data_IF_349996971595
#
_entry.id   IF_349996971595
#
_cell.length_a   1.000
_cell.length_b   1.000
_cell.length_c   1.000
_cell.angle_alpha   90.00
_cell.angle_beta   90.00
_cell.angle_gamma   90.00
#
_symmetry.space_group_name_H-M   'P 1'
#
loop_
_entity.id
_entity.type
_entity.pdbx_description
1 polymer ?
#
# COMPACT_ATOMS: atom_id res chain seq x y z
N UNK A 1 0.58 -19.59 -3.10
CA UNK A 1 0.68 -18.56 -2.08
C UNK A 1 -1.12 -18.09 -3.18
N UNK A 2 -1.90 -17.61 -1.92
CA UNK A 2 -2.95 -16.87 -2.92
C UNK A 2 -3.00 -15.18 -2.93
N UNK A 3 -1.89 -14.71 -2.38
CA UNK A 3 -1.48 -13.32 -2.63
C UNK A 3 0.06 -13.03 -3.34
N UNK A 4 0.21 -11.96 -3.60
CA UNK A 4 1.24 -11.74 -4.00
C UNK A 4 1.65 -10.05 -3.66
N UNK A 5 3.24 -10.17 -3.31
CA UNK A 5 3.02 -9.11 -2.26
C UNK A 5 4.79 -8.54 -3.10
N UNK A 6 4.69 -6.73 -3.50
CA UNK A 6 5.96 -6.08 -4.18
C UNK A 6 5.52 -5.21 -3.44
N UNK A 7 6.82 -4.51 -3.94
CA UNK A 7 7.31 -3.00 -3.54
C UNK A 7 7.75 -2.26 -4.70
N UNK A 8 6.92 -0.31 -5.02
CA UNK A 8 7.18 -0.02 -6.08
C UNK A 8 8.70 0.08 -6.69
N UNK A 9 9.56 0.54 -5.86
CA UNK A 9 11.11 0.30 -5.92
C UNK A 9 11.50 -1.41 -5.25
N UNK A 10 12.53 -1.81 -6.62
CA UNK A 10 13.36 -2.88 -5.71
C UNK A 10 14.42 -3.15 -5.48
N UNK A 11 14.89 -1.84 -4.96
CA UNK A 11 16.27 -1.69 -4.17
C UNK A 11 15.99 -0.75 -3.47
N UNK A 12 16.78 -0.98 -2.19
CA UNK A 12 16.39 -0.06 -0.79
C UNK A 12 17.63 1.15 -1.29
N UNK A 13 16.77 2.27 -1.06
CA UNK A 13 17.05 3.63 -2.02
C UNK A 13 18.71 3.97 -0.73
N UNK A 14 19.97 4.59 -1.72
CA UNK A 14 20.79 4.65 -1.20
C UNK A 14 20.49 6.08 -0.05
N UNK A 15 21.41 6.07 1.12
CA UNK A 15 21.49 7.44 1.84
C UNK A 15 22.96 8.05 1.30
N UNK A 16 22.16 9.18 0.86
CA UNK A 16 23.32 10.86 0.69
C UNK A 16 24.60 10.01 0.09
N UNK A 17 25.61 10.00 0.85
CA UNK A 17 27.63 9.35 -0.01
C UNK A 17 27.05 8.06 -0.05
N UNK A 18 27.27 7.74 -1.37
CA UNK A 18 27.72 6.24 -1.52
C UNK A 18 28.66 5.68 -1.05
N UNK A 19 29.68 6.03 -0.44
CA UNK A 19 30.47 5.87 0.25
C UNK A 19 30.31 5.53 1.69
N UNK A 20 29.15 6.10 2.25
CA UNK A 20 28.42 5.22 3.87
C UNK A 20 28.20 4.34 4.12
N UNK A 21 28.45 3.59 5.14
CA UNK A 21 27.36 2.57 5.37
C UNK A 21 26.17 2.85 5.66
N UNK A 22 24.92 2.17 4.54
CA UNK A 22 23.69 2.40 4.62
C UNK A 22 22.77 1.97 5.99
N UNK A 23 23.68 1.60 6.54
CA UNK A 23 22.47 0.81 7.99
C UNK A 23 21.52 0.82 8.45
N UNK A 24 20.76 0.98 9.71
CA UNK A 24 19.20 1.26 9.34
C UNK A 24 18.37 2.42 8.99
N UNK A 25 18.70 3.29 8.28
CA UNK A 25 18.76 4.31 7.90
C UNK A 25 17.60 4.32 6.89
N UNK A 26 16.38 4.75 6.45
CA UNK A 26 15.52 4.49 5.15
C UNK A 26 14.95 5.66 5.06
N UNK A 27 14.69 5.98 3.43
CA UNK A 27 14.27 7.14 2.60
C UNK A 27 13.70 6.69 1.84
N UNK A 28 12.25 7.42 1.47
CA UNK A 28 11.52 7.82 0.58
C UNK A 28 12.19 7.62 -0.83
N UNK A 29 11.76 6.97 -2.06
CA UNK A 29 12.51 6.39 -2.98
C UNK A 29 12.03 8.26 -3.69
N UNK A 30 12.94 8.58 -4.68
CA UNK A 30 12.63 9.60 -5.42
C UNK A 30 11.86 9.58 -6.47
N UNK A 31 10.81 10.14 -7.43
CA UNK A 31 10.49 9.95 -8.62
C UNK A 31 11.18 9.12 -9.69
N UNK A 32 12.32 9.80 -9.36
CA UNK A 32 13.02 8.77 -11.21
C UNK A 32 13.31 7.61 -10.44
N UNK A 33 13.94 7.40 -8.81
CA UNK A 33 13.79 5.92 -8.83
C UNK A 33 12.64 5.22 -9.10
N UNK A 34 11.68 5.43 -8.39
CA UNK A 34 9.81 4.80 -8.77
C UNK A 34 10.02 4.77 -10.29
N UNK A 35 9.79 5.82 -11.57
CA UNK A 35 9.57 5.58 -12.51
C UNK A 35 10.72 4.27 -13.01
N UNK A 36 12.15 4.61 -12.30
CA UNK A 36 12.87 3.48 -13.33
C UNK A 36 12.49 2.06 -12.90
N UNK A 37 11.68 1.98 -11.76
CA UNK A 37 11.34 0.48 -11.32
C UNK A 37 9.49 0.50 -12.06
N UNK A 38 9.02 1.36 -12.47
CA UNK A 38 8.07 0.86 -12.74
C UNK A 38 7.57 -0.03 -14.02
N UNK A 39 8.56 -0.41 -14.95
CA UNK A 39 8.57 -1.37 -16.04
C UNK A 39 8.43 -2.89 -15.37
N UNK A 40 8.83 -2.64 -14.53
CA UNK A 40 8.67 -4.51 -13.26
C UNK A 40 7.98 -4.36 -13.16
N UNK A 41 7.05 -3.53 -11.99
CA UNK A 41 5.85 -3.51 -11.69
C UNK A 41 4.80 -3.87 -12.27
N UNK A 42 4.79 -3.53 -14.55
CA UNK A 42 3.77 -3.13 -14.82
C UNK A 42 3.84 -4.74 -15.42
N UNK A 43 5.28 -5.27 -15.57
CA UNK A 43 5.79 -6.67 -15.90
C UNK A 43 4.62 -7.58 -15.28
N UNK A 44 5.05 -7.46 -14.05
CA UNK A 44 4.60 -8.14 -12.39
C UNK A 44 2.37 -8.46 -12.49
N UNK A 45 2.07 -6.88 -12.64
CA UNK A 45 0.58 -6.80 -12.97
C UNK A 45 0.40 -7.83 -13.89
N UNK A 46 0.97 -7.26 -15.49
CA UNK A 46 0.71 -8.38 -16.71
C UNK A 46 0.41 -9.82 -16.32
N UNK A 47 1.71 -10.41 -15.96
CA UNK A 47 1.87 -11.91 -15.36
C UNK A 47 1.08 -12.11 -14.99
N UNK A 48 0.92 -11.72 -13.58
CA UNK A 48 -0.26 -12.44 -12.42
C UNK A 48 -1.61 -12.18 -12.61
N UNK A 49 -1.89 -10.83 -13.61
CA UNK A 49 -3.29 -10.19 -13.76
C UNK A 49 -4.16 -10.35 -12.43
N UNK A 50 -4.45 -9.57 -11.10
CA UNK A 50 -4.69 -9.94 -10.20
C UNK A 50 -5.57 -8.90 -9.91
N UNK A 51 -6.96 -9.71 -9.40
CA UNK A 51 -8.46 -9.23 -9.38
C UNK A 51 -8.54 -7.91 -8.26
N UNK A 52 -7.70 -7.79 -7.55
CA UNK A 52 -7.34 -6.67 -6.65
C UNK A 52 -5.84 -6.23 -6.67
N UNK A 53 -5.84 -4.92 -6.62
CA UNK A 53 -4.43 -4.25 -6.15
C UNK A 53 -4.68 -3.36 -4.79
N UNK A 54 -3.82 -3.85 -3.43
CA UNK A 54 -3.78 -2.76 -2.68
C UNK A 54 -2.60 -2.04 -2.71
N UNK A 55 -2.40 -0.93 -2.81
CA UNK A 55 -1.44 0.24 -2.33
C UNK A 55 -1.59 0.76 -1.19
N UNK A 56 -0.28 -0.06 -0.20
CA UNK A 56 -0.14 0.39 1.12
C UNK A 56 1.12 1.56 1.17
N UNK A 57 0.61 2.77 1.56
CA UNK A 57 1.32 4.19 1.47
C UNK A 57 1.38 5.53 0.67
N UNK A 58 1.81 6.45 0.36
CA UNK A 58 1.60 7.49 -0.38
C UNK A 58 2.64 6.65 -1.73
N UNK A 59 3.96 6.06 -1.45
CA UNK A 59 4.96 5.60 -2.25
C UNK A 59 4.55 4.49 -3.10
N UNK A 60 3.35 3.64 -2.81
CA UNK A 60 2.49 2.66 -3.70
C UNK A 60 1.14 2.97 -4.68
N UNK A 61 1.14 4.30 -4.14
CA UNK A 61 0.07 5.08 -5.02
C UNK A 61 0.63 5.93 -6.12
N UNK A 62 1.40 6.60 -5.46
CA UNK A 62 2.47 7.13 -6.38
C UNK A 62 2.67 6.63 -7.70
N UNK A 63 3.71 6.13 -7.45
CA UNK A 63 3.99 4.52 -8.21
C UNK A 63 3.10 3.90 -9.23
N UNK A 64 1.96 4.43 -8.79
CA UNK A 64 1.07 3.62 -9.38
C UNK A 64 -0.39 4.48 -10.15
N UNK A 65 0.87 5.97 -10.11
CA UNK A 65 -0.07 6.83 -10.94
C UNK A 65 -1.15 7.58 -10.59
N UNK A 66 -1.61 7.33 -8.77
CA UNK A 66 -2.79 7.77 -8.42
C UNK A 66 -2.12 9.20 -7.34
N UNK A 67 -2.32 10.23 -7.68
CA UNK A 67 -2.07 11.14 -7.09
C UNK A 67 -3.37 12.16 -5.97
N UNK A 68 -2.13 12.30 -4.78
CA UNK A 68 -2.41 12.64 -3.65
C UNK A 68 -2.68 12.05 -2.47
N UNK A 69 -2.97 12.54 -0.75
CA UNK A 69 -2.42 11.98 0.39
C UNK A 69 -2.88 10.92 0.51
N UNK A 70 -2.90 9.46 0.97
CA UNK A 70 -3.35 8.92 1.35
C UNK A 70 -4.68 8.30 2.17
N UNK A 71 -4.93 9.49 3.26
CA UNK A 71 -6.07 9.98 3.57
C UNK A 71 -7.30 10.72 3.18
N UNK A 72 -6.61 11.06 1.63
CA UNK A 72 -7.53 11.72 0.97
C UNK A 72 -7.95 9.98 -0.28
N UNK A 73 -7.06 9.67 -0.56
CA UNK A 73 -7.16 8.53 -1.58
C UNK A 73 -8.15 7.05 -0.95
N UNK A 74 -8.10 6.78 0.41
CA UNK A 74 -8.35 5.50 1.12
C UNK A 74 -10.01 5.91 0.96
N UNK A 75 -10.92 4.97 1.37
CA UNK A 75 -12.06 4.32 1.32
C UNK A 75 -12.96 4.96 0.02
N UNK A 76 -12.30 4.75 -0.85
CA UNK A 76 -12.79 4.87 -2.33
C UNK A 76 -11.94 3.73 -3.39
N UNK A 77 -12.54 3.54 -4.30
CA UNK A 77 -11.99 2.77 -5.06
C UNK A 77 -11.44 3.21 -6.56
N UNK A 78 -10.14 2.64 -6.83
CA UNK A 78 -9.62 3.75 -7.87
C UNK A 78 -9.46 2.08 -9.05
N UNK A 79 -8.75 3.02 -9.97
CA UNK A 79 -8.24 2.10 -10.96
C UNK A 79 -7.13 2.04 -11.96
N UNK A 80 -6.10 0.96 -11.49
CA UNK A 80 -4.70 1.04 -12.08
C UNK A 80 -4.28 -0.03 -13.05
N UNK A 81 -4.46 0.13 -14.29
CA UNK A 81 -4.30 -0.91 -15.74
C UNK A 81 -5.25 -1.99 -15.63
N UNK A 82 -6.84 -0.96 -15.70
CA UNK A 82 -7.79 -1.79 -15.45
C UNK A 82 -8.39 -2.65 -14.37
N UNK A 83 -7.61 -2.82 -13.44
CA UNK A 83 -7.62 -3.18 -12.07
C UNK A 83 -8.16 -2.36 -11.08
N UNK A 84 -9.05 -3.11 -10.28
CA UNK A 84 -9.85 -1.96 -9.21
C UNK A 84 -8.34 -2.06 -7.95
N UNK A 85 -8.02 -0.83 -7.14
CA UNK A 85 -6.96 -0.71 -6.31
C UNK A 85 -7.52 -0.09 -5.63
N UNK A 86 -7.35 -0.84 -4.43
CA UNK A 86 -7.59 0.03 -2.96
C UNK A 86 -5.82 0.90 -2.33
N UNK A 87 -6.07 1.74 -1.90
CA UNK A 87 -5.29 2.88 -1.33
C UNK A 87 -5.48 2.72 0.42
N UNK A 88 -4.49 2.39 0.70
CA UNK A 88 -4.37 2.48 2.70
C UNK A 88 -3.07 3.04 3.36
N UNK A 89 -2.73 3.02 4.52
CA UNK A 89 -1.71 2.76 5.18
C UNK A 89 -0.93 2.17 5.16
N UNK A 90 0.42 2.48 5.08
CA UNK A 90 1.36 1.34 5.01
C UNK A 90 1.47 0.85 6.42
N UNK A 91 1.90 -0.40 6.45
CA UNK A 91 1.88 -0.96 8.41
C UNK A 91 3.18 -0.58 8.91
N UNK A 92 3.67 0.56 8.66
CA UNK A 92 5.09 1.19 9.09
C UNK A 92 4.78 2.77 10.03
N UNK A 93 2.90 3.12 9.01
CA UNK A 93 2.39 4.26 9.85
C UNK A 93 1.91 4.02 10.66
N UNK A 94 1.01 2.70 11.00
CA UNK A 94 -0.05 2.27 12.06
C UNK A 94 1.33 2.36 13.58
N UNK A 95 2.04 1.44 12.97
CA UNK A 95 3.32 1.03 14.23
C UNK A 95 3.99 2.65 14.58
N UNK A 96 3.66 3.79 13.69
CA UNK A 96 4.15 5.12 14.34
C UNK A 96 3.11 5.73 15.14
N UNK A 97 1.98 5.41 14.48
CA UNK A 97 0.66 6.00 15.59
C UNK A 97 0.52 5.20 16.88
N UNK A 98 0.87 4.11 16.83
CA UNK A 98 0.71 2.83 17.94
C UNK A 98 1.88 3.52 18.98
N UNK A 99 2.77 4.11 18.35
CA UNK A 99 3.68 3.92 19.49
C UNK A 99 3.67 5.72 20.01
N UNK A 100 2.42 6.33 19.64
CA UNK A 100 2.30 7.34 19.98
C UNK A 100 0.93 7.77 21.17
N UNK A 101 -0.06 6.28 20.41
CA UNK A 101 -1.17 5.99 21.34
C UNK A 101 -2.51 6.21 20.38
N UNK A 102 -2.56 6.41 19.02
CA UNK A 102 -2.98 6.81 18.19
C UNK A 102 -3.38 5.60 17.20
N UNK A 103 -2.93 4.95 17.51
CA UNK A 103 -2.73 3.86 16.63
C UNK A 103 -4.48 2.92 16.24
N UNK A 104 -5.48 3.46 17.03
CA UNK A 104 -6.43 2.39 16.81
C UNK A 104 -7.36 3.22 15.80
N UNK A 105 -7.24 4.06 15.75
CA UNK A 105 -8.06 5.10 14.54
C UNK A 105 -7.82 4.01 13.11
N UNK A 106 -6.31 4.27 12.93
CA UNK A 106 -5.80 4.08 11.81
C UNK A 106 -5.49 2.48 11.39
N UNK A 107 -5.59 1.49 12.45
CA UNK A 107 -6.12 0.12 12.90
C UNK A 107 -7.71 -0.36 11.98
N UNK A 108 -8.15 0.83 12.35
CA UNK A 108 -9.56 0.67 11.98
C UNK A 108 -10.36 0.76 10.65
N UNK A 109 -9.47 1.93 10.06
CA UNK A 109 -9.57 2.70 8.64
C UNK A 109 -8.53 1.38 7.77
N UNK A 110 -7.55 0.78 7.96
CA UNK A 110 -7.15 -0.56 7.40
C UNK A 110 -7.96 -1.20 7.46
N UNK A 111 -8.46 -2.01 8.20
CA UNK A 111 -9.50 -2.47 8.41
C UNK A 111 -10.75 -2.76 7.26
N UNK A 112 -11.33 -1.29 7.33
CA UNK A 112 -12.59 -1.08 6.40
C UNK A 112 -11.75 -0.95 5.04
N UNK A 113 -10.70 -0.73 4.79
CA UNK A 113 -10.00 -0.75 3.44
C UNK A 113 -9.93 -2.28 2.92
N UNK A 114 -9.33 -3.12 3.76
CA UNK A 114 -9.69 -4.75 3.50
C UNK A 114 -10.77 -4.98 3.32
N UNK A 115 -11.75 -4.52 4.16
CA UNK A 115 -13.19 -5.82 3.93
C UNK A 115 -13.17 -4.94 2.49
N UNK A 116 -13.06 -3.88 1.98
CA UNK A 116 -13.54 -3.55 0.77
C UNK A 116 -12.94 -4.30 -0.44
N UNK A 117 -11.68 -4.44 0.02
CA UNK A 117 -10.92 -5.04 -1.16
C UNK A 117 -11.81 -6.62 -1.14
N UNK A 118 -11.87 -7.45 0.01
CA UNK A 118 -12.80 -8.52 0.19
C UNK A 118 -14.26 -8.44 -0.73
N UNK A 119 -14.81 -7.28 -0.55
CA UNK A 119 -15.95 -7.41 -1.23
C UNK A 119 -15.91 -7.20 -2.95
N UNK A 120 -15.12 -6.30 -3.53
CA UNK A 120 -14.22 -6.41 -4.49
C UNK A 120 -13.90 -7.62 -4.63
N UNK A 121 -13.44 -8.92 -4.16
CA UNK A 121 -12.91 -10.14 -4.75
C UNK A 121 -14.14 -11.08 -4.28
N UNK A 122 -15.29 -10.65 -4.04
CA UNK A 122 -16.32 -11.54 -3.91
C UNK A 122 -16.05 -12.72 -2.60
N UNK A 123 -15.10 -12.15 -1.41
CA UNK A 123 -14.94 -12.90 -0.47
C UNK A 123 -15.84 -12.95 0.82
N UNK A 124 -16.39 -14.03 1.14
CA UNK A 124 -16.87 -13.91 2.23
C UNK A 124 -16.72 -12.95 3.46
N UNK A 125 -17.46 -12.19 4.08
CA UNK A 125 -17.57 -11.41 5.16
C UNK A 125 -18.37 -11.79 6.19
N UNK A 126 -17.56 -12.27 7.50
CA UNK A 126 -18.79 -12.65 8.83
C UNK A 126 -19.00 -11.26 9.34
N UNK A 127 -20.35 -11.43 9.97
CA UNK A 127 -20.53 -10.18 10.77
C UNK A 127 -19.62 -9.88 12.22
N UNK A 128 -18.88 -10.60 12.64
CA UNK A 128 -17.73 -10.05 13.62
C UNK A 128 -16.77 -9.68 12.57
N UNK A 129 -16.36 -9.59 11.63
CA UNK A 129 -15.37 -8.87 10.63
C UNK A 129 -15.71 -7.79 10.65
N UNK A 130 -16.97 -7.64 10.18
CA UNK A 130 -17.96 -6.06 9.40
C UNK A 130 -18.18 -5.22 10.55
N UNK A 131 -17.99 -5.82 12.27
CA UNK A 131 -18.64 -5.21 13.54
C UNK A 131 -17.28 -5.12 14.33
N UNK A 132 -15.86 -5.48 14.12
CA UNK A 132 -14.98 -5.51 14.62
C UNK A 132 -14.54 -3.87 15.21
N UNK A 133 -14.49 -3.29 14.87
CA UNK A 133 -14.50 -1.71 15.47
C UNK A 133 -15.44 -0.49 15.81
N UNK A 134 -16.58 -1.67 15.89
CA UNK A 134 -18.13 -0.71 15.90
C UNK A 134 -18.51 -0.83 17.67
N UNK A 135 -18.02 -2.33 18.51
CA UNK A 135 -18.39 -2.30 19.79
C UNK A 135 -17.43 -1.62 20.46
#
# INVERSE_FOLDING_TARGET
SSVYISNICKFRPAMGDPHEDQGTRNRKPTPVEMRSCLPFILTEIALIQPRCIIALGATAAEGLGLEGSVGRLRGTVHEVSSIPTIVTYHPSYILREEATGGGLGTKRQVWEDMLRAMEILGMPISEKQRSFFTR
#
